data_IF_370117153935
#
_entry.id   IF_370117153935
#
_cell.length_a   1.000
_cell.length_b   1.000
_cell.length_c   1.000
_cell.angle_alpha   90.00
_cell.angle_beta   90.00
_cell.angle_gamma   90.00
#
_symmetry.space_group_name_H-M   'P 1'
#
loop_
_entity.id
_entity.type
_entity.pdbx_description
1 polymer ?
#
# COMPACT_ATOMS: atom_id res chain seq x y z
N UNK A 1 35.10 -55.65 14.96
CA UNK A 1 35.41 -53.98 15.46
C UNK A 1 34.46 -53.02 13.93
N UNK A 2 34.14 -53.80 13.01
CA UNK A 2 33.68 -53.10 11.56
C UNK A 2 32.01 -52.48 11.80
N UNK A 3 31.44 -53.20 12.70
CA UNK A 3 30.00 -52.95 13.11
C UNK A 3 29.68 -51.80 13.71
N UNK A 4 30.60 -51.19 14.67
CA UNK A 4 30.67 -50.71 15.73
C UNK A 4 31.15 -48.91 15.36
N UNK A 5 31.58 -49.02 13.89
CA UNK A 5 31.75 -47.95 13.67
C UNK A 5 30.64 -47.32 12.83
N UNK A 6 29.84 -47.85 12.16
CA UNK A 6 28.67 -47.86 11.35
C UNK A 6 27.84 -46.88 12.27
N UNK A 7 27.78 -47.66 13.39
CA UNK A 7 26.62 -46.57 14.46
C UNK A 7 26.93 -45.68 14.90
N UNK A 8 28.08 -45.04 14.69
CA UNK A 8 28.54 -44.08 15.27
C UNK A 8 28.59 -42.61 14.47
N UNK A 9 28.07 -43.18 13.24
CA UNK A 9 28.18 -41.87 11.98
C UNK A 9 26.79 -42.19 11.94
N UNK A 10 26.39 -42.76 12.22
CA UNK A 10 24.52 -41.89 12.31
C UNK A 10 23.86 -41.16 13.50
N UNK A 11 24.62 -41.17 14.80
CA UNK A 11 24.12 -40.54 15.63
C UNK A 11 24.64 -39.07 15.36
N UNK A 12 24.96 -38.71 14.62
CA UNK A 12 26.09 -36.95 14.19
C UNK A 12 25.18 -36.19 13.02
N UNK A 13 24.11 -36.68 12.66
CA UNK A 13 23.18 -36.18 11.46
C UNK A 13 21.67 -35.74 12.19
N UNK A 14 21.97 -35.63 13.63
CA UNK A 14 20.29 -35.11 14.07
C UNK A 14 20.08 -33.74 14.76
N UNK A 15 21.04 -32.77 14.64
CA UNK A 15 20.98 -30.95 14.84
C UNK A 15 20.55 -30.47 13.36
N UNK A 16 19.18 -29.95 13.49
CA UNK A 16 17.96 -29.32 12.59
C UNK A 16 18.61 -28.25 14.07
N UNK A 17 18.98 -27.17 13.69
CA UNK A 17 19.13 -26.19 14.15
C UNK A 17 17.71 -25.12 13.83
N UNK A 18 16.66 -25.11 14.93
CA UNK A 18 15.83 -24.48 15.16
C UNK A 18 15.75 -23.00 15.46
N UNK A 19 16.10 -22.33 14.01
CA UNK A 19 16.82 -20.84 14.50
C UNK A 19 15.03 -20.18 14.76
N UNK A 20 14.89 -19.86 16.10
CA UNK A 20 14.08 -19.01 16.20
C UNK A 20 14.46 -17.47 16.34
N UNK A 21 13.92 -16.91 15.57
CA UNK A 21 13.92 -15.18 15.41
C UNK A 21 12.85 -14.54 16.33
N UNK A 22 13.24 -14.40 17.16
CA UNK A 22 12.80 -13.31 18.16
C UNK A 22 12.95 -12.04 17.91
N UNK A 23 11.59 -11.55 16.94
CA UNK A 23 11.45 -10.14 16.85
C UNK A 23 11.23 -9.08 18.17
N UNK A 24 11.99 -9.24 19.03
CA UNK A 24 11.58 -7.79 19.96
C UNK A 24 11.46 -6.48 19.42
N UNK A 25 10.25 -6.18 19.10
CA UNK A 25 10.10 -5.33 19.28
C UNK A 25 10.30 -4.21 20.61
N UNK A 26 11.65 -3.39 20.34
CA UNK A 26 11.78 -2.38 21.82
C UNK A 26 10.38 -1.30 21.51
N UNK A 27 9.35 -1.37 22.01
CA UNK A 27 8.41 -0.58 22.01
C UNK A 27 8.78 0.83 22.00
N UNK A 28 8.64 1.54 21.27
CA UNK A 28 8.72 2.83 20.75
C UNK A 28 7.16 3.03 20.65
N UNK A 29 6.69 3.80 21.01
CA UNK A 29 4.86 3.81 20.77
C UNK A 29 5.05 4.19 19.53
N UNK A 30 4.21 4.16 18.85
CA UNK A 30 3.57 4.46 17.39
C UNK A 30 3.02 5.56 17.70
N UNK A 31 3.29 6.50 16.61
CA UNK A 31 2.66 8.23 16.69
C UNK A 31 0.99 7.74 16.26
N UNK A 32 0.27 8.22 17.46
CA UNK A 32 -1.14 7.99 16.69
C UNK A 32 -1.79 8.60 15.88
N UNK A 33 -2.11 8.53 14.74
CA UNK A 33 -2.17 9.32 13.55
C UNK A 33 -3.82 9.12 12.93
N UNK A 34 -4.64 10.30 12.77
CA UNK A 34 -6.23 9.95 12.40
C UNK A 34 -6.16 10.53 10.69
N UNK A 35 -6.92 9.71 9.91
CA UNK A 35 -6.94 10.65 8.24
C UNK A 35 -8.14 10.80 7.73
N UNK A 36 -8.15 12.19 7.87
CA UNK A 36 -9.48 13.40 7.73
C UNK A 36 -9.78 13.74 6.08
N UNK A 37 -11.30 13.19 5.79
CA UNK A 37 -11.25 13.30 4.53
C UNK A 37 -12.01 14.75 4.75
N UNK A 38 -11.81 16.03 3.76
CA UNK A 38 -12.03 17.25 3.43
C UNK A 38 -12.51 16.88 1.79
N UNK A 39 -12.86 15.95 1.03
CA UNK A 39 -13.43 15.99 0.32
C UNK A 39 -14.80 16.70 0.00
N UNK A 40 -15.12 18.00 -0.94
CA UNK A 40 -16.77 18.46 -1.18
C UNK A 40 -16.45 18.18 -2.75
N UNK A 41 -15.69 18.06 -3.82
CA UNK A 41 -15.50 18.27 -5.33
C UNK A 41 -15.95 17.02 -6.03
N UNK A 42 -15.77 16.06 -5.03
CA UNK A 42 -16.46 14.64 -5.38
C UNK A 42 -17.91 14.50 -5.15
N UNK A 43 -18.71 13.63 -6.34
CA UNK A 43 -20.38 13.92 -5.94
C UNK A 43 -20.07 12.54 -5.42
N UNK A 44 -19.57 11.67 -6.52
CA UNK A 44 -19.29 9.96 -6.11
C UNK A 44 -19.28 9.47 -4.72
N UNK A 45 -20.12 9.63 -3.84
CA UNK A 45 -20.33 8.68 -2.51
C UNK A 45 -19.38 7.29 -2.26
N UNK A 46 -19.70 6.35 -3.45
CA UNK A 46 -18.91 5.14 -3.60
C UNK A 46 -17.24 5.01 -4.46
N UNK A 47 -16.96 6.31 -4.68
CA UNK A 47 -15.58 6.74 -4.86
C UNK A 47 -15.33 7.05 -4.00
N UNK A 48 -15.67 8.63 -2.94
CA UNK A 48 -14.96 8.65 -2.01
C UNK A 48 -14.42 7.64 -0.89
N UNK A 49 -15.44 6.91 -0.85
CA UNK A 49 -15.00 5.70 0.28
C UNK A 49 -14.30 4.61 -0.34
N UNK A 50 -14.27 4.55 -1.48
CA UNK A 50 -12.96 3.27 -1.93
C UNK A 50 -11.52 4.12 -1.67
N UNK A 51 -11.70 5.25 -1.88
CA UNK A 51 -10.44 6.57 -2.24
C UNK A 51 -9.87 6.36 -0.50
N UNK A 52 -10.53 6.80 0.68
CA UNK A 52 -10.46 6.72 1.53
C UNK A 52 -9.79 5.61 2.58
N UNK A 53 -10.65 4.57 1.97
CA UNK A 53 -10.45 3.16 2.30
C UNK A 53 -9.12 2.13 1.77
N UNK A 54 -8.55 2.81 0.88
CA UNK A 54 -7.39 2.53 0.32
C UNK A 54 -6.22 3.20 1.12
N UNK A 55 -6.30 4.66 1.27
CA UNK A 55 -5.81 5.43 2.09
C UNK A 55 -5.24 5.11 3.53
N UNK A 56 -6.58 4.40 4.29
CA UNK A 56 -6.78 3.90 5.63
C UNK A 56 -5.63 2.81 5.79
N UNK A 57 -5.76 2.05 4.08
CA UNK A 57 -5.10 0.60 4.13
C UNK A 57 -3.75 0.89 3.78
N UNK A 58 -3.03 1.79 3.22
CA UNK A 58 -1.86 2.19 2.97
C UNK A 58 -1.06 2.48 4.68
N UNK A 59 -2.03 3.00 5.42
CA UNK A 59 -1.54 3.76 6.15
C UNK A 59 -1.16 2.85 7.77
N UNK A 60 -2.21 1.41 7.49
CA UNK A 60 -2.11 0.64 8.06
C UNK A 60 -0.67 -0.33 7.65
N UNK A 61 -0.42 -0.66 6.71
CA UNK A 61 0.01 -1.68 6.02
C UNK A 61 1.58 -1.24 6.18
N UNK A 62 2.08 0.96 6.08
CA UNK A 62 3.09 0.69 6.43
C UNK A 62 3.26 0.36 7.88
N UNK A 63 2.63 0.02 9.02
CA UNK A 63 3.09 0.04 10.07
C UNK A 63 4.24 1.23 10.83
N UNK A 64 3.95 2.16 10.41
CA UNK A 64 4.87 3.43 11.20
C UNK A 64 3.64 3.80 12.34
N UNK A 65 2.59 4.23 12.47
CA UNK A 65 1.82 4.49 12.81
C UNK A 65 0.43 3.70 13.61
N UNK A 66 -0.08 4.30 14.80
CA UNK A 66 -1.03 3.85 15.94
C UNK A 66 -2.24 4.40 14.93
N UNK A 67 -3.33 3.67 14.35
CA UNK A 67 -4.15 4.49 12.86
C UNK A 67 -5.71 4.46 13.65
N UNK A 68 -5.94 5.66 13.46
CA UNK A 68 -7.52 6.03 13.73
C UNK A 68 -8.24 5.52 12.28
N UNK A 69 -9.49 4.42 12.82
CA UNK A 69 -9.95 3.59 11.64
C UNK A 69 -10.82 4.72 11.55
N UNK A 70 -12.12 5.73 12.08
CA UNK A 70 -12.82 6.43 11.62
C UNK A 70 -12.82 7.17 10.75
N UNK A 71 -14.13 7.18 9.78
CA UNK A 71 -13.94 8.30 9.25
C UNK A 71 -14.16 9.56 9.48
N UNK A 72 -13.55 10.37 9.77
CA UNK A 72 -13.29 11.99 10.17
C UNK A 72 -13.77 13.20 8.65
N UNK A 73 -14.99 13.22 8.68
CA UNK A 73 -15.20 14.66 7.55
C UNK A 73 -14.27 15.40 7.95
N UNK A 74 -13.82 16.83 7.39
CA UNK A 74 -13.44 17.85 7.64
C UNK A 74 -13.40 18.58 6.60
N UNK A 75 -13.15 19.97 6.87
CA UNK A 75 -12.86 20.86 5.76
C UNK A 75 -10.88 20.84 5.65
N UNK A 76 -11.07 21.30 4.35
CA UNK A 76 -9.46 21.50 3.97
C UNK A 76 -8.75 22.84 5.03
N UNK A 77 -9.11 23.72 5.28
CA UNK A 77 -8.42 24.31 5.88
C UNK A 77 -8.91 24.95 7.32
N UNK A 78 -9.64 24.15 7.42
CA UNK A 78 -10.66 24.26 8.86
C UNK A 78 -9.58 23.41 9.83
N UNK A 79 -9.80 24.18 11.10
CA UNK A 79 -8.62 23.91 12.39
C UNK A 79 -9.75 23.49 13.55
N UNK A 80 -11.39 23.48 13.52
CA UNK A 80 -11.97 22.69 14.52
C UNK A 80 -12.32 21.63 14.68
N UNK A 81 -11.70 20.44 13.69
CA UNK A 81 -11.59 19.33 14.10
C UNK A 81 -9.85 18.43 14.73
N UNK A 82 -9.03 19.82 14.76
CA UNK A 82 -7.55 19.39 15.38
C UNK A 82 -8.00 18.90 16.38
N UNK A 83 -8.34 20.25 17.32
CA UNK A 83 -8.41 20.53 18.51
C UNK A 83 -9.43 18.76 18.97
N UNK A 84 -10.48 18.59 18.69
CA UNK A 84 -10.80 17.36 19.12
C UNK A 84 -10.31 15.89 19.16
N UNK A 85 -9.58 16.17 17.83
CA UNK A 85 -8.58 14.91 17.74
C UNK A 85 -7.61 14.95 18.54
N UNK A 86 -6.88 15.92 19.36
CA UNK A 86 -5.94 15.78 20.33
C UNK A 86 -6.35 15.21 21.37
N UNK A 87 -7.62 15.59 21.69
CA UNK A 87 -8.33 15.36 23.50
C UNK A 87 -8.40 13.72 23.06
N UNK A 88 -8.87 13.18 22.27
CA UNK A 88 -8.58 11.70 21.69
C UNK A 88 -7.08 10.90 21.72
N UNK A 89 -6.02 11.82 22.13
CA UNK A 89 -4.46 11.63 22.32
C UNK A 89 -3.91 11.27 20.60
N UNK A 90 -4.75 11.56 19.42
CA UNK A 90 -4.11 11.96 18.36
C UNK A 90 -2.74 12.72 17.94
N UNK A 91 -1.71 12.45 17.54
CA UNK A 91 -0.43 12.84 17.17
C UNK A 91 -0.37 14.23 16.16
N UNK A 92 -1.11 12.82 14.69
CA UNK A 92 -0.80 13.61 13.79
C UNK A 92 -2.22 13.18 12.96
N UNK A 93 -2.25 14.39 12.28
CA UNK A 93 -3.58 14.43 11.18
C UNK A 93 -3.37 14.27 9.65
N UNK A 94 -3.37 13.17 9.43
CA UNK A 94 -3.43 13.31 7.73
C UNK A 94 -4.84 13.87 6.87
N UNK A 95 -5.20 14.97 6.49
CA UNK A 95 -6.04 15.23 5.89
C UNK A 95 -5.99 15.67 4.45
N UNK A 96 -6.86 15.30 3.33
CA UNK A 96 -6.76 15.19 2.31
C UNK A 96 -7.78 15.97 1.59
N UNK A 97 -8.08 16.46 0.03
CA UNK A 97 -8.91 16.50 -0.10
C UNK A 97 -9.03 16.36 -1.45
N UNK A 98 -9.78 15.27 -2.27
CA UNK A 98 -9.94 15.20 -3.95
C UNK A 98 -10.80 15.69 -4.73
N UNK A 99 -10.33 16.01 -5.86
CA UNK A 99 -11.28 16.72 -7.12
C UNK A 99 -10.92 15.67 -7.91
N UNK A 100 -11.76 15.55 -9.23
CA UNK A 100 -12.00 15.27 -10.38
C UNK A 100 -12.70 13.65 -9.79
N UNK A 101 -12.76 12.60 -10.89
CA UNK A 101 -13.36 11.69 -10.92
C UNK A 101 -12.76 10.31 -11.11
N UNK A 102 -12.96 9.04 -11.43
CA UNK A 102 -12.92 7.93 -11.82
C UNK A 102 -12.21 7.76 -13.87
N UNK A 103 -13.18 8.66 -14.17
CA UNK A 103 -13.29 8.97 -15.10
C UNK A 103 -12.28 9.93 -16.14
N UNK A 104 -11.87 10.80 -15.12
CA UNK A 104 -11.30 12.23 -15.25
C UNK A 104 -9.77 12.41 -14.75
N UNK A 105 -9.15 12.85 -14.99
CA UNK A 105 -7.94 13.63 -14.18
C UNK A 105 -8.32 13.75 -12.87
N UNK A 106 -7.33 13.51 -11.48
CA UNK A 106 -7.59 13.78 -10.59
C UNK A 106 -6.79 14.83 -9.77
N UNK A 107 -6.92 15.63 -8.80
CA UNK A 107 -5.86 16.13 -8.23
C UNK A 107 -6.50 16.00 -6.57
N UNK A 108 -5.43 15.42 -5.78
CA UNK A 108 -5.48 15.44 -4.49
C UNK A 108 -4.57 16.05 -3.71
N UNK A 109 -4.65 17.17 -3.20
CA UNK A 109 -4.18 17.42 -1.96
C UNK A 109 -4.26 16.80 -0.51
N UNK A 110 -3.60 17.38 0.00
CA UNK A 110 -2.80 16.31 1.29
C UNK A 110 -2.11 17.91 2.04
N UNK A 111 -2.62 17.10 3.79
CA UNK A 111 -1.38 18.16 4.58
C UNK A 111 -1.47 17.40 5.84
N UNK A 112 0.01 17.26 6.45
CA UNK A 112 -0.15 16.76 7.60
C UNK A 112 -0.21 17.94 9.22
N UNK A 113 -1.00 17.57 9.67
CA UNK A 113 -1.18 18.92 11.08
C UNK A 113 -0.33 17.80 12.30
N UNK A 114 0.24 18.70 12.57
CA UNK A 114 0.41 18.42 14.50
C UNK A 114 -0.53 18.86 15.29
N UNK A 115 -1.48 17.86 15.54
CA UNK A 115 -3.13 17.71 16.40
C UNK A 115 -2.71 18.62 17.93
N UNK A 116 -1.29 18.46 18.29
CA UNK A 116 -1.42 19.49 19.70
C UNK A 116 -1.08 20.97 19.36
N UNK A 117 -0.41 21.28 18.27
CA UNK A 117 -0.03 22.70 17.92
C UNK A 117 -1.07 23.38 16.80
N UNK A 118 -1.80 22.53 16.38
CA UNK A 118 -2.92 22.66 15.35
C UNK A 118 -1.52 23.59 13.91
N UNK A 119 -0.46 23.26 13.90
CA UNK A 119 0.54 23.89 12.66
C UNK A 119 0.28 22.84 11.90
N UNK A 120 0.33 23.25 10.26
CA UNK A 120 0.77 22.23 9.17
C UNK A 120 2.51 22.54 9.25
N UNK A 121 2.86 21.17 9.16
CA UNK A 121 4.24 20.46 8.58
C UNK A 121 4.46 20.04 7.75
N UNK A 122 3.34 19.77 6.59
CA UNK A 122 3.61 19.24 5.78
C UNK A 122 2.42 19.60 4.59
N UNK A 123 2.95 20.08 3.36
CA UNK A 123 1.42 20.25 2.26
C UNK A 123 2.22 20.15 0.99
N UNK A 124 1.23 18.82 0.13
CA UNK A 124 1.50 18.83 -1.17
C UNK A 124 0.27 18.75 -2.11
N UNK A 125 0.34 18.61 -3.12
CA UNK A 125 -0.61 18.57 -4.41
C UNK A 125 -0.04 17.87 -5.62
N UNK A 126 -1.01 16.67 -5.69
CA UNK A 126 -0.54 15.46 -6.52
C UNK A 126 -1.62 15.50 -7.63
N UNK A 127 -1.38 14.88 -9.10
CA UNK A 127 -1.95 14.94 -10.31
C UNK A 127 -1.72 13.53 -10.63
N UNK A 128 -3.13 13.40 -11.24
CA UNK A 128 -3.22 12.10 -11.78
C UNK A 128 -3.36 12.24 -13.32
N UNK A 129 -3.58 11.93 -14.67
CA UNK A 129 -3.82 12.63 -14.95
C UNK A 129 -4.91 11.39 -16.29
N UNK A 130 -4.88 9.86 -15.68
CA UNK A 130 -5.98 8.80 -15.70
C UNK A 130 -6.95 8.59 -14.41
N UNK A 131 -7.76 8.86 -14.09
CA UNK A 131 -8.25 8.64 -12.75
C UNK A 131 -8.63 7.23 -12.65
N UNK A 132 -8.39 6.26 -13.59
CA UNK A 132 -8.95 5.29 -12.95
C UNK A 132 -6.97 4.60 -12.40
N UNK A 133 -6.38 5.41 -12.20
CA UNK A 133 -5.05 4.65 -11.38
C UNK A 133 -5.21 5.62 -10.02
N UNK A 134 -6.21 5.63 -9.44
CA UNK A 134 -6.36 6.60 -8.25
C UNK A 134 -5.99 5.98 -6.95
N UNK A 135 -5.94 4.30 -6.64
CA UNK A 135 -4.72 3.78 -5.68
C UNK A 135 -3.85 4.32 -6.02
N UNK A 136 -2.71 4.44 -7.07
CA UNK A 136 -1.55 5.06 -6.90
C UNK A 136 -1.15 5.89 -6.50
N UNK A 137 -2.36 7.29 -6.87
CA UNK A 137 -2.32 8.40 -6.31
C UNK A 137 -2.63 8.58 -4.67
N UNK A 138 -3.36 7.72 -4.04
CA UNK A 138 -3.35 7.11 -2.75
C UNK A 138 -1.97 6.51 -2.51
N UNK A 139 -1.61 5.62 -2.80
CA UNK A 139 -0.49 5.21 -2.33
C UNK A 139 1.08 5.88 -2.07
N UNK A 140 1.16 6.67 -2.97
CA UNK A 140 2.09 8.00 -3.54
C UNK A 140 2.06 8.79 -2.40
N UNK A 141 0.93 9.31 -1.92
CA UNK A 141 0.82 10.05 -1.01
C UNK A 141 1.03 9.55 0.32
N UNK A 142 0.96 8.08 0.76
CA UNK A 142 1.53 7.65 1.45
C UNK A 142 3.16 7.38 1.40
N UNK A 143 3.28 7.00 0.38
CA UNK A 143 4.46 7.27 0.23
C UNK A 143 5.57 8.69 0.97
N UNK A 144 5.17 9.36 0.44
CA UNK A 144 6.02 10.49 0.70
C UNK A 144 5.35 11.29 1.56
N UNK A 145 4.25 10.79 2.60
CA UNK A 145 4.20 11.24 3.87
C UNK A 145 5.66 10.00 4.89
N UNK A 146 5.60 9.22 4.88
CA UNK A 146 6.96 8.50 5.72
C UNK A 146 8.33 8.60 5.20
N UNK A 147 8.27 9.42 4.11
CA UNK A 147 9.68 9.87 3.54
C UNK A 147 9.40 11.51 4.33
N UNK A 148 8.50 12.38 4.26
CA UNK A 148 8.58 13.27 5.22
C UNK A 148 9.31 13.04 6.60
N UNK A 149 8.36 12.08 7.21
CA UNK A 149 8.93 12.18 8.47
C UNK A 149 9.71 11.14 8.85
N UNK A 150 10.84 10.53 7.63
CA UNK A 150 11.93 9.49 8.05
C UNK A 150 11.47 8.50 8.59
N UNK A 151 10.45 7.72 8.17
CA UNK A 151 10.24 6.58 8.26
C UNK A 151 10.70 5.96 7.89
N UNK A 152 10.55 4.44 7.90
CA UNK A 152 10.92 2.99 7.04
C UNK A 152 10.61 2.98 5.20
N UNK A 153 11.10 3.20 4.46
CA UNK A 153 10.32 3.31 3.20
C UNK A 153 10.07 2.62 2.40
N UNK A 154 8.33 2.90 2.36
CA UNK A 154 7.48 1.81 1.95
C UNK A 154 6.91 1.92 -0.30
N UNK A 155 8.19 2.27 -0.61
CA UNK A 155 7.99 2.74 -1.96
C UNK A 155 7.47 1.84 -2.67
N UNK A 156 7.84 0.52 -2.65
CA UNK A 156 7.16 -0.54 -3.07
C UNK A 156 5.40 -0.78 -3.59
N UNK A 157 5.08 0.21 -2.30
CA UNK A 157 3.62 0.59 -3.09
C UNK A 157 3.28 1.22 -4.19
N UNK A 158 3.81 1.77 -4.73
CA UNK A 158 4.14 2.93 -5.86
C UNK A 158 4.28 1.43 -7.24
N UNK A 159 4.42 0.35 -6.83
CA UNK A 159 5.31 -0.35 -7.73
C UNK A 159 4.00 -1.16 -8.30
N UNK A 160 3.88 -1.60 -9.64
CA UNK A 160 2.58 -2.71 -10.45
C UNK A 160 3.13 -4.32 -9.91
N UNK A 161 2.38 -5.09 -9.77
CA UNK A 161 2.56 -6.65 -9.25
C UNK A 161 2.23 -6.72 -11.00
N UNK A 162 2.88 -8.09 -11.12
CA UNK A 162 2.18 -8.35 -12.50
C UNK A 162 2.08 -10.61 -12.24
N UNK A 163 0.49 -9.86 -12.64
CA UNK A 163 0.16 -11.59 -12.15
C UNK A 163 -0.77 -12.74 -13.43
N UNK A 164 -0.40 -13.91 -13.64
CA UNK A 164 -1.45 -14.37 -14.54
C UNK A 164 -2.80 -14.64 -13.47
N UNK A 165 -3.72 -13.80 -14.83
CA UNK A 165 -5.35 -14.31 -13.91
C UNK A 165 -6.01 -15.57 -15.10
N UNK A 166 -6.74 -16.50 -14.39
CA UNK A 166 -7.30 -17.50 -15.06
C UNK A 166 -8.58 -17.13 -15.50
N UNK A 167 -9.11 -16.95 -16.88
CA UNK A 167 -10.16 -17.14 -16.69
C UNK A 167 -11.10 -18.38 -17.56
N UNK A 168 -10.15 -19.42 -17.60
CA UNK A 168 -11.12 -20.72 -17.42
C UNK A 168 -10.08 -21.44 -17.22
N UNK A 169 -10.02 -22.77 -17.37
CA UNK A 169 -9.42 -24.12 -17.26
C UNK A 169 -8.31 -23.72 -18.06
N UNK A 170 -7.98 -23.47 -19.26
CA UNK A 170 -6.85 -23.32 -19.76
C UNK A 170 -6.76 -22.07 -20.92
N UNK A 171 -7.22 -21.11 -20.05
CA UNK A 171 -6.74 -19.60 -20.62
C UNK A 171 -6.55 -19.20 -19.40
N UNK A 172 -5.68 -18.07 -19.81
CA UNK A 172 -5.13 -17.09 -18.65
C UNK A 172 -4.76 -15.49 -19.40
N UNK A 173 -4.82 -14.78 -18.58
CA UNK A 173 -4.39 -13.43 -19.28
C UNK A 173 -3.29 -13.10 -18.37
N UNK A 174 -1.99 -12.14 -18.64
CA UNK A 174 -1.49 -11.12 -18.11
C UNK A 174 -2.03 -9.76 -17.83
N UNK A 175 -2.31 -9.71 -16.19
CA UNK A 175 -2.60 -8.14 -16.13
C UNK A 175 -1.65 -7.67 -14.80
N UNK A 176 -1.29 -6.18 -15.12
CA UNK A 176 -0.49 -5.50 -13.93
C UNK A 176 -2.09 -5.14 -12.87
N UNK A 177 -1.63 -4.69 -11.66
CA UNK A 177 -2.27 -4.31 -10.97
C UNK A 177 -1.60 -3.51 -9.81
N UNK A 178 -1.89 -2.70 -9.23
CA UNK A 178 -1.24 -1.98 -7.71
C UNK A 178 -1.48 -3.55 -6.45
N UNK A 179 -1.10 -3.09 -5.46
CA UNK A 179 -1.24 -3.95 -4.61
C UNK A 179 -2.19 -4.58 -4.04
N UNK A 180 -2.93 -3.31 -4.11
CA UNK A 180 -4.28 -4.06 -3.28
C UNK A 180 -5.24 -4.68 -4.17
N UNK A 181 -5.41 -4.83 -5.31
CA UNK A 181 -5.56 -5.56 -6.99
C UNK A 181 -6.93 -4.48 -7.60
N UNK A 182 -6.96 -3.12 -6.61
CA UNK A 182 -7.91 -2.26 -6.76
C UNK A 182 -7.60 -1.63 -8.94
N UNK A 183 -6.77 -1.53 -8.65
CA UNK A 183 -5.85 -1.25 -10.29
C UNK A 183 -6.09 -2.44 -11.17
N UNK A 184 -6.58 -3.12 -12.31
CA UNK A 184 -6.12 -4.02 -13.22
C UNK A 184 -6.26 -3.97 -14.34
N UNK A 185 -4.88 -3.95 -15.12
CA UNK A 185 -5.28 -4.01 -16.75
C UNK A 185 -4.58 -5.19 -16.95
N UNK A 186 -5.30 -5.65 -18.10
CA UNK A 186 -5.00 -7.13 -19.02
C UNK A 186 -3.70 -6.43 -20.02
N UNK A 187 -2.79 -7.22 -20.29
CA UNK A 187 -1.62 -6.46 -20.97
C UNK A 187 -1.51 -7.47 -22.16
N UNK A 188 -1.80 -8.76 -21.49
CA UNK A 188 -1.78 -10.27 -22.44
C UNK A 188 -3.07 -10.58 -22.34
N UNK A 189 -3.77 -11.00 -23.22
CA UNK A 189 -4.90 -12.08 -23.54
C UNK A 189 -4.82 -13.05 -24.86
N UNK A 190 -5.44 -13.98 -24.78
CA UNK A 190 -5.73 -14.53 -25.65
C UNK A 190 -4.72 -16.07 -25.18
N UNK A 191 -5.04 -17.94 -25.35
CA UNK A 191 -4.36 -18.86 -25.22
C UNK A 191 -4.35 -18.97 -23.51
N UNK A 192 -3.18 -20.05 -23.05
CA UNK A 192 -2.66 -20.33 -21.61
C UNK A 192 -1.42 -19.34 -21.17
N UNK A 193 -1.36 -17.66 -20.57
CA UNK A 193 -0.40 -17.59 -20.39
C UNK A 193 -0.25 -17.61 -18.89
N UNK A 194 1.20 -18.09 -18.63
CA UNK A 194 1.58 -18.01 -16.94
C UNK A 194 3.07 -17.40 -16.97
N UNK A 195 3.61 -17.85 -15.57
CA UNK A 195 4.37 -17.57 -14.66
C UNK A 195 5.21 -16.18 -15.40
N UNK A 196 4.06 -14.79 -15.28
CA UNK A 196 4.72 -13.80 -15.43
C UNK A 196 5.65 -13.19 -14.77
N UNK A 197 6.83 -12.50 -14.87
CA UNK A 197 7.92 -11.67 -14.05
C UNK A 197 8.61 -10.56 -14.33
N UNK A 198 8.94 -9.42 -13.83
CA UNK A 198 9.45 -8.17 -14.47
C UNK A 198 10.80 -8.61 -14.61
N UNK A 199 11.50 -8.32 -15.78
CA UNK A 199 12.69 -8.25 -16.26
C UNK A 199 13.53 -7.20 -15.23
N UNK A 200 13.51 -6.44 -14.83
CA UNK A 200 13.98 -5.25 -13.90
C UNK A 200 13.39 -4.69 -13.07
N UNK A 201 13.90 -3.64 -12.17
CA UNK A 201 13.10 -3.06 -11.29
C UNK A 201 12.26 -1.86 -11.45
N UNK A 202 12.85 -1.36 -13.00
CA UNK A 202 12.11 -0.45 -13.66
C UNK A 202 10.56 -0.75 -14.41
N UNK A 203 10.25 -1.77 -14.32
CA UNK A 203 8.67 -2.58 -14.86
C UNK A 203 8.87 -2.17 -15.87
N UNK A 204 9.71 -1.91 -17.11
CA UNK A 204 9.69 -1.27 -18.63
C UNK A 204 9.28 -2.88 -19.39
N UNK A 205 9.80 -4.12 -18.58
CA UNK A 205 9.56 -5.16 -19.55
C UNK A 205 9.55 -6.37 -18.54
N UNK A 206 8.82 -7.79 -19.05
CA UNK A 206 8.59 -8.95 -18.41
C UNK A 206 8.72 -9.80 -19.11
N UNK A 207 8.88 -11.25 -18.99
CA UNK A 207 9.06 -12.39 -19.19
C UNK A 207 7.43 -13.11 -18.84
N UNK A 208 7.13 -14.18 -19.06
CA UNK A 208 5.96 -14.86 -19.22
C UNK A 208 5.80 -16.35 -20.40
N UNK A 209 5.48 -17.04 -19.67
CA UNK A 209 5.47 -18.41 -20.90
C UNK A 209 3.62 -18.06 -21.16
N UNK A 210 3.51 -18.58 -22.80
CA UNK A 210 2.37 -18.78 -23.68
C UNK A 210 2.32 -20.41 -23.87
N UNK A 211 1.21 -20.57 -23.93
CA UNK A 211 1.05 -22.00 -24.39
C UNK A 211 -0.24 -21.22 -25.67
N UNK A 212 0.22 -21.43 -27.07
CA UNK A 212 -0.55 -21.08 -28.11
C UNK A 212 -1.07 -22.98 -28.52
N UNK A 213 -2.67 -22.50 -28.50
CA UNK A 213 -3.26 -23.90 -29.25
C UNK A 213 -3.05 -23.71 -30.56
N UNK A 214 -2.54 -24.59 -31.32
CA UNK A 214 -1.97 -24.69 -32.82
C UNK A 214 -3.34 -25.40 -33.10
#
# INVERSE_FOLDING_TARGET
MKKIFLFLCVALGLYAADATISVVNQGVALPKIALQDATTAVSDAGFKDKFFKIMLGDLKVSSDFEVIEDHVPSTYEGTAATNTMSDKGVELIFRYALEGSMGSPLTLRVKLIDAKTATTRYERVYNMPDGAKYPFLAHKSIVELTNELNLPPVGWMEKFIILAKYTSARQSSIIVADYTLTYQKTIVSGGLNIFPKWAGADQSKFYYTSYVNN
#
